data_IF_613743608097
#
_entry.id   IF_613743608097
#
_cell.length_a   1.000
_cell.length_b   1.000
_cell.length_c   1.000
_cell.angle_alpha   90.00
_cell.angle_beta   90.00
_cell.angle_gamma   90.00
#
_symmetry.space_group_name_H-M   'P 1'
#
loop_
_entity.id
_entity.type
_entity.pdbx_description
1 polymer ?
#
# COMPACT_ATOMS: atom_id res chain seq x y z
N UNK A 1 63.59 21.40 -10.49
CA UNK A 1 62.82 20.39 -10.62
C UNK A 1 63.28 19.10 -10.29
N UNK A 2 63.42 18.61 -8.86
CA UNK A 2 62.25 18.01 -8.07
C UNK A 2 61.70 17.08 -8.61
N UNK A 3 61.96 15.43 -7.81
CA UNK A 3 62.70 15.37 -6.62
C UNK A 3 62.33 13.83 -6.32
N UNK A 4 63.29 12.99 -6.34
CA UNK A 4 63.00 12.27 -5.23
C UNK A 4 62.76 10.20 -5.62
N UNK A 5 63.31 9.42 -5.63
CA UNK A 5 64.03 8.30 -5.10
C UNK A 5 63.17 8.36 -3.54
N UNK A 6 62.66 7.20 -2.73
CA UNK A 6 63.60 5.65 -2.74
C UNK A 6 62.65 4.88 -1.61
N UNK A 7 62.52 3.71 -1.65
CA UNK A 7 62.44 2.68 -0.73
C UNK A 7 61.46 2.61 0.14
N UNK A 8 61.43 1.55 1.19
CA UNK A 8 61.06 1.55 2.91
C UNK A 8 60.34 0.14 2.24
N UNK A 9 59.91 -0.94 2.39
CA UNK A 9 60.88 -1.42 3.80
C UNK A 9 59.77 -2.00 4.73
N UNK A 10 59.50 -3.30 5.25
CA UNK A 10 58.54 -4.14 6.06
C UNK A 10 58.92 -4.11 7.25
N UNK A 11 57.79 -3.87 8.05
CA UNK A 11 58.05 -3.50 9.38
C UNK A 11 56.51 -3.98 9.71
N UNK A 12 57.34 -4.95 10.91
CA UNK A 12 55.75 -5.84 11.66
C UNK A 12 55.83 -5.12 12.94
N UNK A 13 54.80 -5.09 13.79
CA UNK A 13 53.97 -4.53 14.81
C UNK A 13 53.08 -5.97 15.32
N UNK A 14 53.72 -6.56 16.15
CA UNK A 14 52.90 -7.32 17.59
C UNK A 14 52.17 -6.92 18.31
N UNK A 15 50.94 -7.28 19.03
CA UNK A 15 50.71 -7.12 20.22
C UNK A 15 49.73 -7.47 20.61
N UNK A 16 50.04 -8.15 21.98
CA UNK A 16 49.71 -9.38 22.73
C UNK A 16 48.09 -8.83 23.04
N UNK A 17 47.31 -9.78 23.50
CA UNK A 17 46.38 -9.77 24.84
C UNK A 17 45.35 -8.89 25.15
N UNK A 18 44.58 -9.64 25.29
CA UNK A 18 43.33 -9.86 26.55
C UNK A 18 41.99 -8.85 26.76
N UNK A 19 40.85 -9.98 27.27
CA UNK A 19 39.95 -10.03 27.97
C UNK A 19 39.02 -9.11 26.77
N UNK A 20 37.56 -9.68 27.29
CA UNK A 20 36.38 -10.40 27.82
C UNK A 20 35.02 -10.00 27.46
N UNK A 21 34.64 -10.80 27.48
CA UNK A 21 32.68 -11.44 27.73
C UNK A 21 31.75 -10.66 27.29
N UNK A 22 30.80 -11.06 26.51
CA UNK A 22 29.35 -10.93 26.36
C UNK A 22 29.17 -11.24 25.09
N UNK A 23 28.10 -12.67 25.24
CA UNK A 23 27.25 -13.56 25.03
C UNK A 23 26.28 -12.39 25.16
N UNK A 24 25.30 -12.75 23.89
CA UNK A 24 23.45 -12.09 23.61
C UNK A 24 22.99 -11.00 23.71
N UNK A 25 22.91 -10.70 22.18
CA UNK A 25 21.89 -9.73 21.63
C UNK A 25 21.01 -10.54 20.55
N UNK A 26 20.04 -11.16 20.28
CA UNK A 26 18.98 -11.49 19.85
C UNK A 26 18.67 -10.66 18.26
N UNK A 27 19.82 -11.45 17.29
CA UNK A 27 18.58 -11.58 15.93
C UNK A 27 17.45 -12.34 15.87
N UNK A 28 16.90 -10.77 14.79
CA UNK A 28 15.73 -11.57 14.33
C UNK A 28 14.36 -12.19 15.51
N UNK A 29 13.50 -10.79 15.45
CA UNK A 29 12.13 -10.64 15.94
C UNK A 29 11.22 -10.10 15.16
N UNK A 30 11.58 -10.19 13.83
CA UNK A 30 10.31 -10.17 12.41
C UNK A 30 9.12 -11.25 13.00
N UNK A 31 7.92 -10.57 13.02
CA UNK A 31 7.17 -11.56 13.30
C UNK A 31 7.19 -12.71 11.90
N UNK A 32 7.83 -13.68 12.25
CA UNK A 32 6.99 -15.10 11.34
C UNK A 32 5.87 -14.93 11.36
N UNK A 33 4.89 -14.83 10.69
CA UNK A 33 3.40 -14.93 10.36
C UNK A 33 3.34 -16.32 9.77
N UNK A 34 3.02 -16.94 11.02
CA UNK A 34 2.82 -18.71 10.34
C UNK A 34 2.18 -18.84 9.51
N UNK A 35 3.09 -19.10 8.82
CA UNK A 35 1.77 -19.82 6.72
C UNK A 35 1.71 -20.79 6.75
N UNK A 36 0.94 -21.16 7.82
CA UNK A 36 -0.05 -22.92 7.84
C UNK A 36 -1.48 -22.91 7.59
N UNK A 37 -1.91 -21.53 6.56
CA UNK A 37 -3.69 -21.95 6.49
C UNK A 37 -3.78 -21.18 4.93
N UNK A 38 -3.32 -21.40 4.18
CA UNK A 38 -3.68 -20.33 2.53
C UNK A 38 -3.00 -21.34 1.54
N UNK A 39 -3.42 -22.84 2.16
CA UNK A 39 -3.03 -23.75 0.55
C UNK A 39 -3.79 -24.16 -0.25
N UNK A 40 -5.03 -24.07 -0.90
CA UNK A 40 -5.99 -24.48 -1.57
C UNK A 40 -6.13 -23.54 -2.74
N UNK A 41 -6.90 -22.03 -2.77
CA UNK A 41 -6.55 -21.65 -3.76
C UNK A 41 -6.15 -20.08 -4.29
N UNK A 42 -4.54 -19.84 -3.24
CA UNK A 42 -4.16 -18.98 -3.86
C UNK A 42 -3.19 -19.69 -4.76
N UNK A 43 -2.72 -20.62 -5.04
CA UNK A 43 -1.58 -21.41 -5.99
C UNK A 43 -2.06 -21.10 -7.66
N UNK A 44 -3.44 -20.52 -7.64
CA UNK A 44 -3.33 -20.30 -9.54
C UNK A 44 -2.85 -18.95 -9.54
N UNK A 45 -2.19 -18.02 -9.37
CA UNK A 45 -2.52 -16.82 -9.39
C UNK A 45 -0.91 -16.40 -9.58
N UNK A 46 -1.29 -16.00 -11.39
CA UNK A 46 0.03 -15.53 -12.04
C UNK A 46 1.37 -15.22 -11.32
N UNK A 47 0.30 -13.72 -11.02
CA UNK A 47 1.19 -12.55 -10.57
C UNK A 47 1.85 -12.27 -9.44
N UNK A 48 2.64 -12.14 -8.03
CA UNK A 48 2.56 -11.91 -7.01
C UNK A 48 1.67 -11.08 -6.26
N UNK A 49 1.04 -9.82 -6.84
CA UNK A 49 -0.05 -8.56 -6.33
C UNK A 49 -0.70 -9.30 -6.24
N UNK A 50 -0.91 -10.39 -7.37
CA UNK A 50 -2.69 -11.11 -7.16
C UNK A 50 -2.67 -11.73 -6.41
N UNK A 51 -1.70 -12.70 -5.26
CA UNK A 51 -1.62 -13.65 -4.80
C UNK A 51 -1.77 -12.71 -3.33
N UNK A 52 -1.20 -11.50 -3.36
CA UNK A 52 -1.13 -10.62 -2.16
C UNK A 52 -3.06 -10.06 -2.06
N UNK A 53 -3.18 -9.54 -2.91
CA UNK A 53 -4.78 -9.07 -2.92
C UNK A 53 -5.76 -10.51 -2.83
N UNK A 54 -5.68 -11.45 -3.14
CA UNK A 54 -6.03 -12.80 -3.00
C UNK A 54 -6.30 -13.21 -1.38
N UNK A 55 -5.00 -12.49 -0.87
CA UNK A 55 -4.86 -12.67 0.99
C UNK A 55 -6.00 -11.59 1.09
N UNK A 56 -6.02 -10.68 0.77
CA UNK A 56 -6.86 -9.35 1.01
C UNK A 56 -7.99 -9.78 1.24
N UNK A 57 -8.12 -9.85 -0.43
CA UNK A 57 -9.91 -10.93 -0.39
C UNK A 57 -10.10 -12.09 1.11
N UNK A 58 -9.78 -12.80 1.12
CA UNK A 58 -9.68 -13.68 2.60
C UNK A 58 -9.94 -13.08 3.69
N UNK A 59 -8.62 -12.59 3.87
CA UNK A 59 -9.36 -11.42 5.54
C UNK A 59 -10.23 -10.55 5.37
N UNK A 60 -11.20 -9.85 4.10
CA UNK A 60 -11.83 -8.94 4.06
C UNK A 60 -13.20 -10.40 4.35
N UNK A 61 -12.91 -11.41 3.51
CA UNK A 61 -14.40 -12.43 3.92
C UNK A 61 -14.58 -12.61 5.36
N UNK A 62 -13.43 -13.03 6.06
CA UNK A 62 -13.19 -13.84 7.20
C UNK A 62 -13.96 -12.70 8.17
N UNK A 63 -13.49 -11.24 8.07
CA UNK A 63 -14.29 -9.78 8.74
C UNK A 63 -15.56 -9.88 8.89
N UNK A 64 -16.30 -10.42 7.53
CA UNK A 64 -17.85 -10.64 6.99
C UNK A 64 -18.22 -11.25 7.91
N UNK A 65 -17.60 -12.44 7.53
CA UNK A 65 -18.52 -14.01 8.42
C UNK A 65 -18.09 -13.55 10.13
N UNK A 66 -17.81 -13.01 10.82
CA UNK A 66 -17.91 -12.51 11.84
C UNK A 66 -19.08 -11.33 12.48
N UNK A 67 -19.96 -10.86 11.13
CA UNK A 67 -20.97 -10.19 11.93
C UNK A 67 -20.72 -8.91 11.30
N UNK A 68 -19.95 -8.51 10.63
CA UNK A 68 -19.76 -7.13 10.00
C UNK A 68 -20.25 -6.40 8.80
N UNK A 69 -21.81 -6.06 9.18
CA UNK A 69 -22.66 -5.74 8.44
C UNK A 69 -22.00 -4.35 7.89
N UNK A 70 -21.28 -4.24 6.89
CA UNK A 70 -20.24 -2.78 6.51
C UNK A 70 -21.78 -2.45 5.95
N UNK A 71 -22.56 -1.51 6.23
CA UNK A 71 -23.58 -0.52 6.25
C UNK A 71 -22.92 0.28 5.35
N UNK A 72 -22.06 0.82 4.12
CA UNK A 72 -21.38 1.89 3.36
C UNK A 72 -22.63 2.75 3.72
N UNK A 73 -23.52 2.85 4.73
CA UNK A 73 -24.68 4.17 4.88
C UNK A 73 -24.12 5.47 5.12
N UNK A 74 -24.48 6.48 4.13
CA UNK A 74 -23.71 8.02 4.30
C UNK A 74 -23.16 8.25 5.23
N UNK A 75 -22.11 8.24 5.23
CA UNK A 75 -21.43 9.03 6.07
C UNK A 75 -20.95 10.30 5.61
N UNK A 76 -22.48 11.02 5.53
CA UNK A 76 -22.28 12.14 5.97
C UNK A 76 -21.97 12.62 7.25
N UNK A 77 -20.75 13.70 7.45
CA UNK A 77 -20.45 14.17 9.01
C UNK A 77 -18.99 13.40 9.36
N UNK A 78 -18.21 13.42 8.85
CA UNK A 78 -16.94 13.51 9.45
C UNK A 78 -15.38 13.95 8.81
N UNK A 79 -15.47 14.83 8.53
CA UNK A 79 -14.28 15.09 7.92
C UNK A 79 -13.41 16.45 8.29
N UNK A 80 -14.25 16.95 9.22
CA UNK A 80 -13.82 18.12 10.00
C UNK A 80 -12.65 18.49 10.46
N UNK A 81 -11.98 17.27 11.15
CA UNK A 81 -10.95 17.00 11.84
C UNK A 81 -9.58 15.81 11.03
N UNK A 82 -9.08 16.87 10.67
CA UNK A 82 -7.86 15.80 9.94
C UNK A 82 -6.30 15.12 10.29
N UNK A 83 -7.01 14.99 11.88
CA UNK A 83 -6.09 14.41 12.87
C UNK A 83 -6.60 13.19 13.26
N UNK A 84 -7.67 12.64 13.46
CA UNK A 84 -8.21 11.55 13.98
C UNK A 84 -8.85 10.53 12.66
N UNK A 85 -8.46 10.65 11.68
CA UNK A 85 -8.96 10.01 10.07
C UNK A 85 -8.23 8.81 10.10
N UNK A 86 -6.90 8.76 10.02
CA UNK A 86 -6.26 7.77 9.95
C UNK A 86 -6.17 6.93 10.65
N UNK A 87 -6.44 6.45 11.95
CA UNK A 87 -6.24 5.74 13.23
C UNK A 87 -7.88 4.70 13.39
N UNK A 88 -9.05 5.91 13.33
CA UNK A 88 -10.06 5.56 13.01
C UNK A 88 -10.28 4.68 11.67
N UNK A 89 -10.10 4.78 10.71
CA UNK A 89 -10.19 4.10 9.83
C UNK A 89 -9.67 2.76 9.63
N UNK A 90 -8.57 2.65 10.29
CA UNK A 90 -7.50 1.17 10.62
C UNK A 90 -8.44 0.43 11.51
N UNK A 91 -9.04 0.96 12.63
CA UNK A 91 -9.81 0.33 13.35
C UNK A 91 -10.79 -0.21 12.83
N UNK A 92 -11.59 0.38 11.77
CA UNK A 92 -13.24 -0.53 10.48
C UNK A 92 -12.27 -1.87 10.12
N UNK A 93 -10.88 -1.96 10.23
CA UNK A 93 -10.38 -3.20 9.21
C UNK A 93 -10.30 -4.08 10.46
N UNK A 94 -10.18 -5.52 10.31
CA UNK A 94 -9.56 -6.64 10.85
C UNK A 94 -7.69 -6.55 11.21
N UNK A 95 -7.11 -6.50 12.11
CA UNK A 95 -6.22 -6.60 12.31
C UNK A 95 -5.38 -7.65 10.82
N UNK A 96 -5.97 -9.03 10.33
CA UNK A 96 -5.45 -9.50 9.28
C UNK A 96 -5.71 -8.60 8.08
N UNK A 97 -6.96 -7.98 8.06
CA UNK A 97 -7.42 -7.33 6.70
C UNK A 97 -6.20 -6.09 6.77
N UNK A 98 -5.81 -5.49 7.60
CA UNK A 98 -4.64 -4.52 7.85
C UNK A 98 -3.52 -5.02 6.93
N UNK A 99 -3.02 -5.72 7.93
CA UNK A 99 -1.93 -6.34 7.76
C UNK A 99 -1.59 -7.01 6.18
N UNK A 100 -2.65 -7.72 5.50
CA UNK A 100 -2.74 -8.01 4.47
C UNK A 100 -3.02 -6.28 3.33
N UNK A 101 -3.16 -5.68 3.34
CA UNK A 101 -3.44 -4.43 2.96
C UNK A 101 -1.85 -3.41 3.22
N UNK A 102 -1.62 -3.30 3.90
CA UNK A 102 0.19 -3.12 4.45
C UNK A 102 0.93 -3.63 3.57
N UNK A 103 0.90 -5.45 3.45
CA UNK A 103 1.95 -5.99 2.49
C UNK A 103 1.58 -5.70 0.97
N UNK A 104 0.55 -5.29 0.47
CA UNK A 104 -0.09 -5.00 -0.82
C UNK A 104 0.56 -3.41 -1.11
N UNK A 105 0.87 -2.51 -0.19
CA UNK A 105 1.06 -0.91 -0.56
C UNK A 105 2.68 -1.70 -0.19
N UNK A 106 3.29 -2.21 0.85
CA UNK A 106 4.88 -2.73 0.49
C UNK A 106 5.48 -3.10 -0.57
N UNK A 107 4.61 -4.58 -1.36
CA UNK A 107 4.99 -5.14 -2.50
C UNK A 107 4.81 -3.62 -3.85
N UNK A 108 3.70 -3.11 -3.47
CA UNK A 108 3.94 -1.83 -4.72
C UNK A 108 4.92 -0.67 -4.51
N UNK A 109 5.46 -0.28 -3.24
CA UNK A 109 6.99 0.07 -3.16
C UNK A 109 7.94 -0.05 -3.72
N UNK A 110 8.28 -1.54 -3.52
CA UNK A 110 9.59 -2.49 -4.12
C UNK A 110 9.53 -2.21 -5.66
N UNK A 111 8.53 -2.36 -6.10
CA UNK A 111 8.54 -2.74 -7.40
C UNK A 111 8.76 -1.88 -8.50
N UNK A 112 9.75 -1.93 -8.97
CA UNK A 112 10.08 -0.63 -10.05
C UNK A 112 8.27 -0.59 -11.09
N UNK A 113 8.71 0.82 -11.63
CA UNK A 113 6.99 1.21 -12.55
C UNK A 113 7.00 -0.16 -13.84
N UNK A 114 7.78 -0.35 -14.48
CA UNK A 114 7.53 -1.46 -15.27
C UNK A 114 7.05 -2.60 -14.75
N UNK A 115 7.70 -3.02 -13.45
CA UNK A 115 7.04 -4.28 -12.98
C UNK A 115 5.49 -4.17 -12.24
N UNK A 116 5.17 -3.30 -11.47
CA UNK A 116 3.88 -2.81 -11.51
C UNK A 116 3.13 -2.69 -12.66
N UNK A 117 3.67 -2.09 -13.66
CA UNK A 117 2.16 -1.71 -14.83
C UNK A 117 2.22 -3.89 -15.29
N UNK A 118 3.29 -4.66 -15.60
CA UNK A 118 3.08 -5.89 -15.67
C UNK A 118 2.07 -6.59 -14.59
N UNK A 119 2.20 -6.30 -13.51
CA UNK A 119 1.11 -6.73 -12.04
C UNK A 119 0.42 -6.87 -12.40
N UNK A 120 -0.35 -5.18 -12.26
CA UNK A 120 -1.64 -4.81 -12.57
C UNK A 120 -2.07 -5.76 -13.99
N UNK A 121 -1.70 -5.45 -15.43
CA UNK A 121 -2.05 -5.89 -15.93
C UNK A 121 -2.30 -7.62 -15.75
N UNK A 122 -1.94 -8.39 -15.64
CA UNK A 122 -2.20 -9.50 -15.12
C UNK A 122 -2.56 -9.99 -14.17
N UNK A 123 -3.83 -9.46 -13.56
CA UNK A 123 -4.78 -9.79 -12.40
C UNK A 123 -5.88 -9.72 -13.21
N UNK A 124 -6.21 -10.31 -14.00
CA UNK A 124 -7.59 -10.60 -14.66
C UNK A 124 -7.21 -10.37 -16.24
N UNK A 125 -7.50 -11.94 -17.16
CA UNK A 125 -7.63 -11.93 -18.19
C UNK A 125 -9.08 -11.34 -19.10
N UNK A 126 -9.79 -10.65 -18.31
CA UNK A 126 -10.79 -10.80 -19.01
C UNK A 126 -12.16 -10.16 -18.22
N UNK A 127 -13.64 -9.96 -19.04
CA UNK A 127 -14.65 -10.19 -18.40
C UNK A 127 -15.38 -11.15 -17.51
N UNK A 128 -14.56 -12.24 -18.38
CA UNK A 128 -15.30 -13.50 -17.90
C UNK A 128 -14.27 -14.41 -17.22
N UNK A 129 -13.64 -14.03 -17.15
CA UNK A 129 -12.18 -13.78 -15.78
C UNK A 129 -12.91 -14.21 -14.36
N UNK A 130 -13.57 -15.30 -13.83
CA UNK A 130 -14.24 -15.32 -12.32
C UNK A 130 -12.99 -14.82 -11.51
N UNK A 131 -12.14 -15.09 -11.02
CA UNK A 131 -11.11 -15.34 -10.34
C UNK A 131 -10.40 -13.80 -10.00
N UNK A 132 -10.21 -13.47 -11.64
CA UNK A 132 -9.96 -12.18 -11.94
C UNK A 132 -10.49 -11.35 -11.04
N UNK A 133 -11.78 -11.28 -11.47
CA UNK A 133 -13.03 -10.23 -10.76
C UNK A 133 -12.53 -10.28 -8.95
N UNK A 134 -12.79 -11.06 -8.92
CA UNK A 134 -12.48 -11.26 -7.08
C UNK A 134 -11.36 -10.56 -7.01
N UNK A 135 -10.03 -10.78 -7.40
CA UNK A 135 -9.09 -9.84 -7.45
C UNK A 135 -9.24 -8.62 -7.46
N UNK A 136 -10.01 -7.94 -8.95
CA UNK A 136 -10.12 -6.81 -8.90
C UNK A 136 -10.94 -6.02 -8.17
N UNK A 137 -11.93 -7.14 -7.20
CA UNK A 137 -12.80 -6.55 -6.20
C UNK A 137 -11.89 -6.33 -5.01
N UNK A 138 -11.01 -7.10 -4.62
CA UNK A 138 -10.36 -6.54 -3.71
C UNK A 138 -8.85 -5.65 -3.58
N UNK A 139 -8.57 -5.34 -4.97
CA UNK A 139 -7.74 -4.20 -5.69
C UNK A 139 -8.26 -2.77 -5.03
N UNK A 140 -9.53 -3.46 -5.80
CA UNK A 140 -10.47 -1.77 -5.52
C UNK A 140 -10.96 -1.38 -3.51
N UNK A 141 -10.73 -2.63 -2.79
CA UNK A 141 -11.10 -2.76 -1.67
C UNK A 141 -9.78 -1.68 -0.59
N UNK A 142 -8.63 -2.27 -1.28
CA UNK A 142 -7.32 -1.95 -0.95
C UNK A 142 -7.25 -0.62 -1.44
N UNK A 143 -7.60 -0.28 -2.33
CA UNK A 143 -7.57 1.54 -2.82
C UNK A 143 -8.51 2.61 -2.04
N UNK A 144 -9.75 2.12 -1.19
CA UNK A 144 -10.70 2.42 -0.59
C UNK A 144 -10.34 2.40 0.46
N UNK A 145 -9.29 1.67 1.29
CA UNK A 145 -8.27 1.82 2.30
C UNK A 145 -7.33 2.27 2.39
N UNK A 146 -6.30 2.86 0.94
CA UNK A 146 -5.37 3.27 0.75
C UNK A 146 -5.67 5.17 1.01
N UNK A 147 -7.31 5.52 0.28
CA UNK A 147 -7.75 6.69 0.22
C UNK A 147 -8.23 7.38 1.95
N UNK A 148 -9.28 6.43 2.18
CA UNK A 148 -9.73 6.95 3.69
C UNK A 148 -8.80 6.54 4.47
N UNK A 149 -7.62 6.09 4.55
CA UNK A 149 -6.31 5.84 5.51
C UNK A 149 -5.86 7.23 5.15
N UNK A 150 -5.73 8.09 4.07
CA UNK A 150 -4.64 8.82 3.58
C UNK A 150 -2.87 8.37 3.48
N UNK A 151 -3.08 7.22 3.46
CA UNK A 151 -1.69 6.74 3.08
C UNK A 151 -1.35 6.55 1.59
N UNK A 152 -0.37 7.00 1.77
CA UNK A 152 0.67 6.76 -0.13
C UNK A 152 -0.34 7.28 -1.28
N UNK A 153 -1.11 8.21 -0.87
CA UNK A 153 -2.10 8.89 -1.75
C UNK A 153 -1.44 8.87 -2.95
N UNK A 154 -0.37 9.47 -3.58
CA UNK A 154 0.06 9.43 -4.96
C UNK A 154 0.44 8.68 -5.57
N UNK A 155 0.88 7.54 -4.65
CA UNK A 155 1.28 5.88 -5.31
C UNK A 155 0.11 5.37 -5.51
N UNK A 156 -1.01 5.76 -4.20
CA UNK A 156 -2.39 5.10 -4.53
C UNK A 156 -3.33 5.41 -5.59
N UNK A 157 -3.15 6.71 -6.25
CA UNK A 157 -3.22 7.65 -7.43
C UNK A 157 -3.06 6.94 -8.78
N UNK A 158 -1.57 6.80 -8.25
CA UNK A 158 -0.83 6.93 -9.61
C UNK A 158 -1.57 4.97 -10.21
N UNK A 159 -1.57 4.45 -9.45
CA UNK A 159 -1.62 2.64 -9.38
C UNK A 159 -3.14 2.38 -9.94
N UNK A 160 -3.96 2.96 -9.10
CA UNK A 160 -5.31 3.14 -9.22
C UNK A 160 -5.45 3.59 -10.58
N UNK A 161 -5.11 4.70 -11.58
CA UNK A 161 -5.64 5.12 -12.82
C UNK A 161 -5.19 4.37 -12.86
N UNK A 162 -3.88 3.64 -13.20
CA UNK A 162 -3.14 2.45 -14.15
C UNK A 162 -4.84 0.99 -13.79
N UNK A 163 -5.02 0.78 -12.94
CA UNK A 163 -5.86 -0.54 -12.83
C UNK A 163 -7.19 0.19 -13.35
N UNK A 164 -7.93 0.94 -13.15
CA UNK A 164 -9.11 1.52 -14.08
C UNK A 164 -8.54 1.56 -15.72
N UNK A 165 -7.63 1.99 -16.20
CA UNK A 165 -7.20 1.92 -17.57
C UNK A 165 -7.35 0.44 -18.27
N UNK A 166 -6.43 -0.32 -17.60
CA UNK A 166 -6.26 -1.89 -17.74
C UNK A 166 -7.08 -2.66 -17.89
N UNK A 167 -8.34 -2.27 -16.95
CA UNK A 167 -9.31 -3.16 -16.00
C UNK A 167 -11.07 -2.70 -16.63
N UNK A 168 -10.71 -1.50 -17.63
CA UNK A 168 -12.14 -1.01 -17.59
C UNK A 168 -13.52 -1.39 -18.08
N UNK A 169 -12.97 -2.66 -18.65
CA UNK A 169 -13.63 -3.46 -19.83
C UNK A 169 -14.35 -4.69 -18.64
N UNK A 170 -13.34 -5.15 -17.43
CA UNK A 170 -13.60 -6.12 -16.84
C UNK A 170 -14.76 -5.38 -15.48
N UNK A 171 -14.12 -4.09 -15.63
CA UNK A 171 -14.99 -3.20 -14.22
C UNK A 171 -16.04 -3.00 -14.76
N UNK A 172 -16.56 -2.87 -16.62
CA UNK A 172 -17.76 -2.50 -16.61
C UNK A 172 -18.71 -3.03 -16.59
N UNK A 173 -18.09 -4.74 -17.01
CA UNK A 173 -19.15 -5.89 -17.32
C UNK A 173 -19.66 -6.08 -15.93
N UNK A 174 -19.27 -6.10 -15.32
CA UNK A 174 -19.60 -6.79 -13.87
C UNK A 174 -20.01 -5.45 -12.37
N UNK A 175 -21.74 -5.48 -12.43
CA UNK A 175 -22.38 -4.41 -11.59
C UNK A 175 -21.77 -4.53 -10.19
N UNK A 176 -21.27 -5.58 -9.41
CA UNK A 176 -20.57 -5.29 -8.23
C UNK A 176 -19.10 -4.87 -8.21
N UNK A 177 -18.51 -4.98 -9.63
CA UNK A 177 -17.21 -3.80 -9.69
C UNK A 177 -17.33 -2.61 -10.09
N UNK A 178 -18.25 -2.30 -10.83
CA UNK A 178 -18.90 -0.64 -11.28
C UNK A 178 -19.59 -0.06 -9.72
N UNK A 179 -20.19 -1.03 -8.85
CA UNK A 179 -20.84 -0.22 -7.42
C UNK A 179 -19.61 -0.01 -6.56
N UNK A 180 -18.84 -0.45 -6.21
CA UNK A 180 -17.27 -0.53 -5.40
C UNK A 180 -16.83 0.30 -6.21
N UNK A 181 -16.32 0.49 -7.32
CA UNK A 181 -15.45 1.46 -8.10
C UNK A 181 -16.28 2.93 -8.34
N UNK A 182 -17.86 2.75 -8.13
CA UNK A 182 -18.91 4.31 -7.91
C UNK A 182 -18.54 4.95 -6.39
N UNK A 183 -18.18 4.01 -5.82
CA UNK A 183 -17.73 4.65 -3.93
C UNK A 183 -16.35 4.74 -4.10
N UNK A 184 -15.57 4.26 -4.43
CA UNK A 184 -14.66 4.87 -4.82
C UNK A 184 -14.32 6.01 -5.64
N UNK A 185 -14.99 6.20 -6.32
CA UNK A 185 -14.69 7.63 -6.91
C UNK A 185 -15.41 9.19 -6.31
N UNK A 186 -16.41 8.11 -5.80
CA UNK A 186 -17.19 9.59 -4.37
C UNK A 186 -16.18 9.32 -3.36
N UNK A 187 -15.45 8.55 -2.58
CA UNK A 187 -14.60 8.47 -1.46
C UNK A 187 -13.50 9.94 -2.34
N UNK A 188 -12.61 9.37 -3.57
CA UNK A 188 -11.70 10.08 -3.76
C UNK A 188 -12.14 11.61 -4.19
N UNK A 189 -13.82 11.75 -4.96
CA UNK A 189 -13.87 13.55 -4.95
C UNK A 189 -13.83 14.47 -3.61
N UNK A 190 -14.33 13.65 -2.54
CA UNK A 190 -14.41 14.02 -1.75
C UNK A 190 -13.15 14.29 -0.90
N UNK A 191 -12.50 13.58 -1.10
CA UNK A 191 -10.72 13.44 -0.59
C UNK A 191 -10.06 14.68 -1.43
N UNK A 192 -10.00 14.98 -2.55
CA UNK A 192 -10.00 15.88 -3.74
C UNK A 192 -9.86 17.28 -3.32
N UNK A 193 -11.66 17.08 -3.05
CA UNK A 193 -12.17 18.65 -2.27
C UNK A 193 -10.66 19.15 -1.35
N UNK A 194 -11.28 18.34 -0.41
CA UNK A 194 -10.41 18.85 0.59
C UNK A 194 -8.87 18.91 0.49
N UNK A 195 -8.32 18.51 0.09
CA UNK A 195 -7.36 18.61 -0.18
C UNK A 195 -6.67 19.72 -1.20
N UNK A 196 -7.63 20.40 -2.14
CA UNK A 196 -7.71 21.33 -2.97
C UNK A 196 -7.86 22.66 -2.10
N UNK A 197 -8.38 22.34 -0.88
CA UNK A 197 -9.05 23.83 0.21
C UNK A 197 -8.49 23.58 0.56
N UNK A 198 -7.12 22.84 0.96
CA UNK A 198 -5.60 23.25 1.43
C UNK A 198 -4.67 23.81 0.70
N UNK A 199 -4.26 23.70 -0.28
CA UNK A 199 -3.89 23.88 -1.03
C UNK A 199 -4.17 25.57 -1.42
N UNK A 200 -5.36 25.46 -2.10
CA UNK A 200 -5.87 27.12 -1.93
C UNK A 200 -5.85 28.12 -0.91
N UNK A 201 -6.36 27.40 0.48
CA UNK A 201 -5.83 28.17 1.68
C UNK A 201 -4.30 28.38 1.89
N UNK A 202 -3.21 27.40 2.18
CA UNK A 202 -2.20 27.70 1.57
C UNK A 202 -1.52 28.92 1.15
N UNK A 203 -1.90 28.51 -0.52
CA UNK A 203 -1.77 29.45 -1.73
C UNK A 203 -1.87 30.77 -1.47
N UNK A 204 -2.95 31.07 -1.11
CA UNK A 204 -3.64 32.29 -0.65
C UNK A 204 -2.65 33.30 0.71
N UNK A 205 -2.34 32.52 1.68
CA UNK A 205 -1.44 32.81 2.73
C UNK A 205 0.01 33.58 1.89
N UNK A 206 0.33 32.32 1.60
CA UNK A 206 2.28 32.36 1.13
C UNK A 206 1.92 33.47 0.07
N UNK A 207 0.87 34.29 -1.18
CA UNK A 207 0.97 34.96 -1.76
C UNK A 207 0.80 36.10 -1.33
N UNK A 208 -0.37 36.34 0.01
CA UNK A 208 -0.81 37.88 0.80
C UNK A 208 0.90 38.08 1.57
N UNK A 209 1.87 37.18 1.73
CA UNK A 209 2.98 37.49 2.95
C UNK A 209 4.00 37.77 2.04
N UNK A 210 4.10 37.27 0.65
CA UNK A 210 4.60 37.59 -0.81
C UNK A 210 4.57 39.14 -1.04
N UNK A 211 4.05 39.70 -1.09
CA UNK A 211 3.72 40.72 -1.23
C UNK A 211 3.74 41.95 0.04
N UNK A 212 3.98 41.30 1.06
CA UNK A 212 4.13 42.63 2.15
C UNK A 212 5.57 42.61 2.22
N UNK A 213 6.28 41.93 1.63
CA UNK A 213 7.94 41.66 1.75
C UNK A 213 8.55 42.65 0.19
#
# INVERSE_FOLDING_TARGET
>A
EAEEEEDWGGGAWVDDDKDEALKSESEDDAPVVKSKVLSSGVGRLRSRLGRALAVVAEALRAQQANGGDFDDGDAENTFADAKADGEAVDALYSAGARAAMTGVSDLLAELPPVAVDAEIRSLSLGPDDVKGREVLLAALDYFVWCIRSRRRYELAQAHLNLLLKVHSTAIGASPALRARAGQLAALQRRSWVSLQRLFHNNLCLVQQYSKLN
#
